data_IF_382470487594
#
_entry.id   IF_382470487594
#
_cell.length_a   1.000
_cell.length_b   1.000
_cell.length_c   1.000
_cell.angle_alpha   90.00
_cell.angle_beta   90.00
_cell.angle_gamma   90.00
#
_symmetry.space_group_name_H-M   'P 1'
#
loop_
_entity.id
_entity.type
_entity.pdbx_description
1 polymer ?
#
# COMPACT_ATOMS: atom_id res chain seq x y z
N UNK A 1 -112.31 -10.46 96.16
CA UNK A 1 -112.67 -8.46 96.35
C UNK A 1 -111.10 -7.81 96.52
N UNK A 2 -110.40 -8.44 96.18
CA UNK A 2 -109.19 -7.54 96.73
C UNK A 2 -107.93 -6.98 95.22
N UNK A 3 -108.33 -8.37 94.04
CA UNK A 3 -107.65 -7.99 92.87
C UNK A 3 -108.01 -6.92 92.20
N UNK A 4 -109.41 -6.78 91.84
CA UNK A 4 -109.85 -5.14 91.48
C UNK A 4 -109.51 -3.72 92.38
N UNK A 5 -109.23 -3.66 93.32
CA UNK A 5 -108.60 -2.48 93.83
C UNK A 5 -106.72 -2.34 93.93
N UNK A 6 -106.63 -3.59 93.66
CA UNK A 6 -104.94 -3.40 93.27
C UNK A 6 -104.91 -2.87 91.74
N UNK A 7 -105.63 -3.51 91.03
CA UNK A 7 -105.80 -3.21 89.80
C UNK A 7 -106.36 -1.80 89.17
N UNK A 8 -107.29 -1.27 90.13
CA UNK A 8 -107.23 0.49 90.02
C UNK A 8 -105.85 1.35 90.46
N UNK A 9 -105.18 0.93 91.76
CA UNK A 9 -104.24 1.54 91.67
C UNK A 9 -103.48 1.53 91.21
N UNK A 10 -102.90 0.31 90.33
CA UNK A 10 -101.64 0.27 88.93
C UNK A 10 -102.70 1.20 87.92
N UNK A 11 -103.23 1.03 87.64
CA UNK A 11 -103.74 1.60 86.61
C UNK A 11 -103.97 3.20 87.18
N UNK A 12 -103.83 3.55 87.91
CA UNK A 12 -104.28 5.24 88.69
C UNK A 12 -102.58 5.75 88.74
N UNK A 13 -101.81 4.69 89.18
CA UNK A 13 -100.26 5.17 89.03
C UNK A 13 -99.72 5.15 87.70
N UNK A 14 -100.28 4.56 86.91
CA UNK A 14 -100.17 4.38 85.43
C UNK A 14 -100.81 5.27 84.90
N UNK A 15 -101.72 6.39 84.91
CA UNK A 15 -102.08 7.03 84.57
C UNK A 15 -101.33 8.37 84.68
N UNK A 16 -100.88 8.86 86.10
CA UNK A 16 -99.92 9.28 86.67
C UNK A 16 -98.46 9.82 86.01
N UNK A 17 -97.93 8.52 85.34
CA UNK A 17 -96.66 8.81 84.76
C UNK A 17 -97.18 8.96 83.75
N UNK A 18 -98.00 8.52 82.60
CA UNK A 18 -98.51 8.67 81.22
C UNK A 18 -99.05 10.57 81.27
N UNK A 19 -99.61 11.25 82.51
CA UNK A 19 -99.89 11.93 82.61
C UNK A 19 -98.29 13.22 82.94
N UNK A 20 -97.42 12.69 83.38
CA UNK A 20 -96.30 13.31 83.57
C UNK A 20 -95.15 13.38 82.40
N UNK A 21 -95.66 12.11 81.74
CA UNK A 21 -94.66 12.01 80.87
C UNK A 21 -95.18 12.94 79.58
N UNK A 22 -96.50 12.94 79.37
CA UNK A 22 -97.33 13.93 78.40
C UNK A 22 -97.10 15.47 78.89
N UNK A 23 -96.68 15.86 80.40
CA UNK A 23 -96.13 16.80 80.70
C UNK A 23 -95.31 17.42 79.95
N UNK A 24 -94.60 16.71 80.30
CA UNK A 24 -92.92 16.49 80.17
C UNK A 24 -92.17 16.46 78.59
N UNK A 25 -92.89 15.84 78.01
CA UNK A 25 -93.22 15.79 76.38
C UNK A 25 -93.55 17.08 75.65
N UNK A 26 -94.75 18.10 76.42
CA UNK A 26 -95.21 19.10 75.98
C UNK A 26 -94.32 20.08 75.90
N UNK A 27 -93.86 20.39 77.14
CA UNK A 27 -92.67 21.17 78.00
C UNK A 27 -91.40 21.13 76.83
N UNK A 28 -90.77 20.24 76.43
CA UNK A 28 -89.78 19.85 75.42
C UNK A 28 -90.48 20.28 73.78
N UNK A 29 -91.82 19.76 73.30
CA UNK A 29 -92.36 20.61 72.24
C UNK A 29 -92.75 21.81 72.24
N UNK A 30 -92.89 22.39 73.21
CA UNK A 30 -92.84 24.26 73.68
C UNK A 30 -91.46 24.75 73.68
N UNK A 31 -90.56 24.03 74.11
CA UNK A 31 -89.18 24.43 73.97
C UNK A 31 -88.67 24.32 72.47
N UNK A 32 -89.18 23.43 71.94
CA UNK A 32 -88.38 23.26 70.64
C UNK A 32 -88.49 24.51 69.76
N UNK A 33 -90.23 24.34 69.71
CA UNK A 33 -90.90 25.34 68.85
C UNK A 33 -90.53 27.06 69.27
N UNK A 34 -90.23 26.85 70.24
CA UNK A 34 -89.87 28.51 70.57
C UNK A 34 -88.08 28.86 70.41
N UNK A 35 -87.48 27.98 70.42
CA UNK A 35 -86.19 27.60 69.94
C UNK A 35 -86.17 27.72 68.05
N UNK A 36 -86.82 27.33 67.65
CA UNK A 36 -87.38 27.10 65.87
C UNK A 36 -88.55 28.30 65.28
N UNK A 37 -89.26 28.72 66.34
CA UNK A 37 -90.30 29.90 65.60
C UNK A 37 -90.02 31.57 65.86
N UNK A 38 -88.94 31.48 66.20
CA UNK A 38 -88.23 32.79 66.53
C UNK A 38 -88.31 33.73 64.82
N UNK A 39 -88.90 35.01 64.57
CA UNK A 39 -88.91 35.37 63.00
C UNK A 39 -87.72 35.14 62.78
N UNK A 40 -86.32 35.38 63.43
CA UNK A 40 -85.19 35.18 62.60
C UNK A 40 -84.41 34.35 62.32
N UNK A 41 -85.56 33.18 62.44
CA UNK A 41 -84.13 31.42 62.64
C UNK A 41 -84.85 31.00 61.13
N UNK A 42 -85.34 30.73 60.61
CA UNK A 42 -85.73 30.82 59.18
C UNK A 42 -85.42 31.08 57.98
N UNK A 43 -85.55 32.93 58.29
CA UNK A 43 -84.22 34.02 57.54
C UNK A 43 -82.91 33.42 57.65
N UNK A 44 -82.72 33.51 59.24
CA UNK A 44 -80.79 33.06 58.99
C UNK A 44 -79.91 31.71 58.38
N UNK A 45 -81.27 30.83 58.54
CA UNK A 45 -80.88 29.41 58.13
C UNK A 45 -80.78 29.45 56.51
N UNK A 46 -81.96 30.50 55.90
CA UNK A 46 -81.98 30.38 54.72
C UNK A 46 -80.94 31.29 53.82
N UNK A 47 -80.44 32.00 54.53
CA UNK A 47 -79.70 33.54 53.97
C UNK A 47 -78.26 32.56 54.27
N UNK A 48 -78.26 31.92 55.35
CA UNK A 48 -76.81 31.15 55.49
C UNK A 48 -76.17 29.91 54.42
N UNK A 49 -77.74 29.06 53.98
CA UNK A 49 -77.83 28.27 53.07
C UNK A 49 -77.63 28.91 51.62
N UNK A 50 -77.95 29.95 51.50
CA UNK A 50 -78.21 30.19 50.29
C UNK A 50 -76.49 31.17 49.97
N UNK A 51 -76.20 31.77 50.97
CA UNK A 51 -74.72 32.38 50.87
C UNK A 51 -73.83 31.02 50.82
N UNK A 52 -74.09 29.67 51.31
CA UNK A 52 -72.76 28.56 50.89
C UNK A 52 -73.55 27.82 49.85
N UNK A 53 -74.47 27.47 49.11
CA UNK A 53 -74.92 27.67 47.62
C UNK A 53 -74.11 28.49 47.03
N UNK A 54 -74.08 29.65 46.90
CA UNK A 54 -73.39 30.69 46.23
C UNK A 54 -72.43 30.62 46.12
N UNK A 55 -71.61 30.23 46.97
CA UNK A 55 -69.68 29.89 47.14
C UNK A 55 -69.91 28.88 46.46
N UNK A 56 -70.51 27.48 46.59
CA UNK A 56 -69.98 26.61 46.17
C UNK A 56 -70.18 26.44 44.45
N UNK A 57 -71.42 27.29 44.36
CA UNK A 57 -71.56 27.75 42.80
C UNK A 57 -70.05 28.28 42.21
N UNK A 58 -69.32 29.12 42.85
CA UNK A 58 -68.38 29.94 42.59
C UNK A 58 -67.19 28.43 42.56
N UNK A 59 -67.16 27.77 43.30
CA UNK A 59 -65.85 27.13 43.42
C UNK A 59 -65.75 26.13 42.32
N UNK A 60 -67.02 25.50 41.83
CA UNK A 60 -67.39 24.51 40.69
C UNK A 60 -67.59 25.40 39.71
N UNK A 61 -67.40 26.67 39.55
CA UNK A 61 -67.11 27.28 38.32
C UNK A 61 -65.85 27.43 38.06
N UNK A 62 -64.82 27.68 38.85
CA UNK A 62 -63.70 28.46 39.09
C UNK A 62 -63.12 26.67 38.83
N UNK A 63 -63.57 25.74 39.60
CA UNK A 63 -62.52 24.35 39.47
C UNK A 63 -63.08 23.94 37.75
N UNK A 64 -64.33 24.23 37.33
CA UNK A 64 -64.79 23.79 35.97
C UNK A 64 -63.05 24.42 35.03
N UNK A 65 -63.10 25.45 35.41
CA UNK A 65 -62.19 26.38 34.34
C UNK A 65 -60.93 26.00 34.83
N UNK A 66 -60.26 25.43 35.67
CA UNK A 66 -58.95 25.09 36.30
C UNK A 66 -59.29 23.60 35.13
N UNK A 67 -59.98 22.50 35.22
CA UNK A 67 -60.06 21.44 34.71
C UNK A 67 -60.07 21.47 32.91
N UNK A 68 -60.93 22.52 32.63
CA UNK A 68 -60.66 23.27 31.36
C UNK A 68 -59.13 23.56 30.87
N UNK A 69 -58.58 24.32 31.67
CA UNK A 69 -57.05 24.82 31.15
C UNK A 69 -55.92 23.61 31.52
N UNK A 70 -56.29 22.13 32.59
CA UNK A 70 -55.56 21.55 32.77
C UNK A 70 -55.76 20.40 31.38
N UNK A 71 -56.76 20.06 30.99
CA UNK A 71 -57.13 19.28 29.86
C UNK A 71 -56.21 19.81 28.70
N UNK A 72 -56.45 21.25 28.41
CA UNK A 72 -55.84 21.73 26.84
C UNK A 72 -54.40 21.48 27.18
N UNK A 73 -53.42 21.76 28.43
CA UNK A 73 -52.14 21.96 28.46
C UNK A 73 -51.78 20.53 28.52
N UNK A 74 -52.71 19.30 29.05
CA UNK A 74 -52.26 17.77 28.61
C UNK A 74 -52.55 17.72 27.23
N UNK A 75 -53.35 17.98 26.44
CA UNK A 75 -53.49 18.10 25.20
C UNK A 75 -51.90 18.42 23.88
N UNK A 76 -51.38 19.68 24.43
CA UNK A 76 -50.57 20.07 24.50
C UNK A 76 -49.23 19.39 24.48
N UNK A 77 -49.42 18.54 25.77
CA UNK A 77 -48.15 18.34 26.30
C UNK A 77 -47.66 16.79 25.30
N UNK A 78 -49.03 16.18 24.98
CA UNK A 78 -49.34 15.07 23.60
C UNK A 78 -48.82 15.12 22.81
N UNK A 79 -49.14 16.20 21.98
CA UNK A 79 -48.61 16.68 20.74
C UNK A 79 -47.15 16.51 20.31
N UNK A 80 -46.69 17.70 21.69
CA UNK A 80 -45.35 18.13 21.98
C UNK A 80 -44.44 16.57 22.11
N UNK A 81 -44.93 15.56 22.36
CA UNK A 81 -44.54 14.16 22.87
C UNK A 81 -43.94 13.61 21.92
N UNK A 82 -45.83 13.34 20.92
CA UNK A 82 -45.61 13.15 19.33
C UNK A 82 -44.74 13.35 19.02
N UNK A 83 -44.46 14.43 18.38
CA UNK A 83 -43.26 15.35 17.82
C UNK A 83 -41.97 15.15 18.08
N UNK A 84 -41.71 15.58 19.04
CA UNK A 84 -40.47 14.99 19.77
C UNK A 84 -40.32 13.09 19.65
N UNK A 85 -41.14 12.32 19.78
CA UNK A 85 -40.93 10.81 18.72
C UNK A 85 -40.05 10.93 17.73
N UNK A 86 -40.99 11.80 16.49
CA UNK A 86 -41.25 11.57 15.42
C UNK A 86 -39.89 11.86 14.95
N UNK A 87 -39.36 13.53 15.44
CA UNK A 87 -38.09 13.76 15.50
C UNK A 87 -36.78 12.60 15.79
N UNK A 88 -37.24 12.08 16.95
CA UNK A 88 -36.26 11.10 17.35
C UNK A 88 -36.08 9.59 16.38
N UNK A 89 -37.50 9.25 16.32
CA UNK A 89 -36.81 8.63 14.98
C UNK A 89 -36.18 8.97 13.27
N UNK A 90 -36.49 9.85 13.43
CA UNK A 90 -35.83 10.80 11.88
C UNK A 90 -34.15 10.57 12.18
N UNK A 91 -34.06 11.29 13.25
CA UNK A 91 -32.77 11.62 13.86
C UNK A 91 -32.15 10.08 14.01
N UNK A 92 -32.48 8.90 14.44
CA UNK A 92 -32.08 7.88 14.57
C UNK A 92 -31.82 7.10 12.85
N UNK A 93 -32.60 7.33 11.97
CA UNK A 93 -32.34 6.59 10.68
C UNK A 93 -31.53 7.72 9.85
N UNK A 94 -30.97 8.94 10.10
CA UNK A 94 -30.02 9.84 9.55
C UNK A 94 -28.50 9.17 10.18
N UNK A 95 -29.01 9.22 11.52
CA UNK A 95 -27.37 8.25 12.29
C UNK A 95 -27.27 7.02 11.73
N UNK A 96 -28.13 6.07 11.28
CA UNK A 96 -27.49 5.08 10.87
C UNK A 96 -27.43 5.03 9.57
N UNK A 97 -27.63 5.81 8.57
CA UNK A 97 -27.22 6.04 6.85
C UNK A 97 -25.64 6.34 6.98
N UNK A 98 -25.80 8.00 8.35
CA UNK A 98 -24.23 8.23 8.42
C UNK A 98 -23.49 7.38 8.97
N UNK A 99 -23.49 6.58 9.65
CA UNK A 99 -22.58 5.11 10.28
C UNK A 99 -22.44 4.49 8.85
N UNK A 100 -23.52 3.72 8.26
CA UNK A 100 -23.28 3.05 7.31
C UNK A 100 -22.49 3.19 6.11
N UNK A 101 -22.06 4.79 6.03
CA UNK A 101 -21.75 5.78 5.08
C UNK A 101 -20.14 5.79 5.59
N UNK A 102 -19.96 5.81 6.93
CA UNK A 102 -18.62 6.03 7.65
C UNK A 102 -17.54 5.23 7.40
N UNK A 103 -18.69 3.83 7.60
CA UNK A 103 -18.66 2.29 7.80
C UNK A 103 -17.70 2.11 6.51
N UNK A 104 -18.57 2.62 4.83
CA UNK A 104 -17.74 2.25 3.56
C UNK A 104 -16.79 3.11 3.29
N UNK A 105 -16.47 4.24 3.84
CA UNK A 105 -15.23 5.60 3.88
C UNK A 105 -14.18 4.66 4.14
N UNK A 106 -14.01 4.02 5.56
CA UNK A 106 -13.00 3.50 6.35
C UNK A 106 -12.70 2.48 5.67
N UNK A 107 -13.65 1.62 4.98
CA UNK A 107 -12.91 0.30 4.58
C UNK A 107 -12.45 0.80 2.77
N UNK A 108 -12.80 1.86 2.26
CA UNK A 108 -12.30 2.17 0.87
C UNK A 108 -10.60 3.14 1.62
N UNK A 109 -10.32 3.96 2.66
CA UNK A 109 -9.20 4.46 3.42
C UNK A 109 -8.37 2.85 3.14
N UNK A 110 -8.36 1.76 4.24
CA UNK A 110 -7.84 0.63 4.61
C UNK A 110 -7.66 0.44 2.90
N UNK A 111 -8.28 -0.01 1.93
CA UNK A 111 -7.64 -0.66 0.99
C UNK A 111 -7.32 0.11 0.13
N UNK A 112 -7.02 1.48 -0.21
CA UNK A 112 -6.05 2.50 -0.12
C UNK A 112 -4.83 2.44 0.42
N UNK A 113 -4.85 2.36 1.43
CA UNK A 113 -3.34 2.28 2.34
C UNK A 113 -3.21 0.88 1.90
N UNK A 114 -3.36 -0.22 1.70
CA UNK A 114 -2.74 -1.33 1.80
C UNK A 114 -2.31 -1.11 -0.09
N UNK A 115 -2.97 -0.62 -0.21
CA UNK A 115 -2.58 -0.27 -1.99
C UNK A 115 -1.66 -0.14 -2.27
N UNK A 116 -1.17 1.09 -1.46
CA UNK A 116 -0.10 2.18 -1.40
C UNK A 116 1.08 0.92 -0.93
N UNK A 117 0.76 0.96 0.32
CA UNK A 117 1.98 -0.12 0.57
C UNK A 117 2.39 -1.07 -0.12
N UNK A 118 1.55 -1.84 -0.82
CA UNK A 118 1.73 -3.13 -1.90
C UNK A 118 3.17 -2.18 -3.00
N UNK A 119 2.17 -0.77 -3.62
CA UNK A 119 3.23 -0.04 -4.09
C UNK A 119 4.44 0.13 -4.14
N UNK A 120 4.73 0.35 -2.90
CA UNK A 120 5.75 1.21 -2.65
C UNK A 120 6.75 -0.37 -2.36
N UNK A 121 6.29 -1.68 -1.80
CA UNK A 121 7.18 -2.67 -1.80
C UNK A 121 7.66 -3.16 -3.17
N UNK A 122 6.74 -3.15 -4.17
CA UNK A 122 6.87 -3.37 -5.72
C UNK A 122 8.13 -2.56 -6.50
N UNK A 123 8.27 -1.15 -5.75
CA UNK A 123 9.06 -0.29 -6.41
C UNK A 123 10.25 -0.12 -5.54
N UNK A 124 10.39 -0.46 -4.13
CA UNK A 124 11.60 -1.18 -3.54
C UNK A 124 12.16 -2.28 -4.41
N UNK A 125 11.33 -3.01 -4.33
CA UNK A 125 11.46 -4.49 -4.50
C UNK A 125 12.65 -4.29 -6.36
N UNK A 126 11.65 -3.16 -7.44
CA UNK A 126 12.04 -3.48 -8.52
C UNK A 126 13.97 -2.34 -8.12
N UNK A 127 13.50 -0.99 -6.98
CA UNK A 127 15.26 -0.36 -7.40
C UNK A 127 15.94 -1.57 -6.77
N UNK A 128 15.89 -2.17 -5.76
CA UNK A 128 16.79 -3.00 -5.38
C UNK A 128 17.50 -3.69 -6.47
N UNK A 129 16.56 -4.24 -7.40
CA UNK A 129 17.17 -5.41 -8.65
C UNK A 129 17.82 -4.82 -9.45
N UNK A 130 17.35 -3.03 -9.63
CA UNK A 130 17.99 -1.92 -10.82
C UNK A 130 19.48 -1.63 -10.28
N UNK A 131 19.67 -1.85 -8.87
CA UNK A 131 20.92 -1.39 -8.03
C UNK A 131 21.84 -2.37 -8.29
N UNK A 132 21.46 -3.99 -8.47
CA UNK A 132 21.97 -5.02 -8.65
C UNK A 132 22.25 -5.12 -9.82
N UNK A 133 21.79 -5.02 -10.61
CA UNK A 133 21.93 -4.86 -12.09
C UNK A 133 23.02 -3.77 -12.92
N UNK A 134 23.03 -2.78 -12.24
CA UNK A 134 24.19 -1.48 -12.38
C UNK A 134 25.36 -2.04 -11.70
N UNK A 135 25.68 -2.81 -10.88
CA UNK A 135 26.63 -3.15 -10.17
C UNK A 135 27.28 -4.14 -10.98
N UNK A 136 26.29 -4.95 -11.26
CA UNK A 136 26.93 -6.47 -12.41
C UNK A 136 27.55 -5.56 -14.13
N UNK A 137 26.79 -4.58 -14.07
CA UNK A 137 26.94 -3.78 -15.30
C UNK A 137 28.47 -3.09 -15.56
N UNK A 138 28.71 -1.93 -14.41
CA UNK A 138 29.65 -1.85 -13.99
C UNK A 138 30.85 -2.31 -13.74
N UNK A 139 31.04 -4.01 -12.96
CA UNK A 139 31.83 -5.04 -13.24
C UNK A 139 31.95 -5.61 -14.84
N UNK A 140 31.14 -5.68 -15.08
CA UNK A 140 31.47 -6.28 -16.98
C UNK A 140 32.02 -5.12 -17.63
N UNK A 141 31.70 -3.94 -17.48
CA UNK A 141 32.61 -3.12 -18.03
C UNK A 141 33.91 -2.95 -17.77
N UNK A 142 33.92 -3.03 -16.36
CA UNK A 142 36.00 -3.27 -15.98
C UNK A 142 36.74 -4.36 -16.62
N UNK A 143 35.92 -5.42 -16.69
CA UNK A 143 36.44 -6.48 -17.85
C UNK A 143 36.41 -6.19 -18.92
N UNK A 144 35.54 -5.63 -19.70
CA UNK A 144 35.85 -5.37 -20.61
C UNK A 144 36.86 -4.62 -20.96
N UNK A 145 37.30 -3.78 -20.31
CA UNK A 145 38.35 -2.75 -20.56
C UNK A 145 39.79 -3.51 -20.10
N UNK A 146 39.93 -4.53 -19.67
CA UNK A 146 40.71 -5.42 -19.04
C UNK A 146 41.36 -6.28 -20.92
N UNK A 147 40.39 -7.05 -21.18
CA UNK A 147 40.24 -7.50 -22.67
C UNK A 147 40.51 -6.54 -23.79
N UNK A 148 39.50 -5.58 -23.65
CA UNK A 148 40.23 -4.63 -24.85
C UNK A 148 41.55 -4.11 -24.74
N UNK A 149 42.50 -4.11 -23.22
CA UNK A 149 43.29 -3.73 -23.50
C UNK A 149 44.53 -4.83 -23.90
N UNK A 150 44.60 -6.21 -23.43
CA UNK A 150 44.81 -7.27 -23.86
C UNK A 150 44.93 -7.55 -25.42
N UNK A 151 43.41 -7.05 -25.78
CA UNK A 151 43.40 -7.57 -27.53
C UNK A 151 44.64 -6.46 -27.75
N UNK A 152 44.51 -5.19 -27.71
CA UNK A 152 45.72 -4.30 -28.41
C UNK A 152 47.20 -4.10 -28.20
N UNK A 153 47.29 -5.27 -27.18
CA UNK A 153 48.39 -6.00 -26.84
C UNK A 153 48.94 -6.88 -27.60
N UNK A 154 48.09 -8.02 -28.10
CA UNK A 154 48.24 -8.68 -28.89
C UNK A 154 48.09 -8.64 -30.52
N UNK A 155 47.17 -7.25 -30.70
CA UNK A 155 47.63 -6.70 -32.17
C UNK A 155 48.80 -6.37 -32.05
N UNK A 156 49.45 -5.86 -31.47
CA UNK A 156 50.88 -5.14 -31.59
C UNK A 156 51.70 -6.13 -31.44
N UNK A 157 51.73 -7.37 -30.70
CA UNK A 157 52.68 -8.81 -30.94
C UNK A 157 52.40 -8.97 -32.20
N UNK A 158 51.70 -9.32 -32.74
CA UNK A 158 51.55 -9.92 -34.09
C UNK A 158 52.07 -9.25 -34.81
N UNK A 159 51.64 -7.82 -35.22
CA UNK A 159 52.53 -7.17 -36.18
C UNK A 159 53.57 -7.07 -36.24
N UNK A 160 54.48 -6.55 -34.85
CA UNK A 160 56.10 -6.96 -34.77
C UNK A 160 55.90 -8.19 -35.17
N UNK A 161 55.72 -9.42 -35.02
CA UNK A 161 56.17 -10.93 -35.71
C UNK A 161 56.02 -11.06 -36.57
N UNK A 162 54.69 -10.03 -37.38
CA UNK A 162 54.86 -10.30 -38.59
C UNK A 162 55.58 -9.58 -39.72
N UNK A 163 56.05 -8.20 -39.05
CA UNK A 163 57.26 -7.94 -39.82
C UNK A 163 58.58 -8.16 -39.78
N UNK A 164 59.26 -8.94 -38.47
CA UNK A 164 59.74 -10.24 -38.42
C UNK A 164 60.21 -11.18 -39.64
N UNK A 165 58.75 -11.82 -40.08
CA UNK A 165 58.51 -12.84 -40.50
C UNK A 165 58.95 -12.32 -42.32
N UNK A 166 58.69 -10.94 -42.12
CA UNK A 166 58.98 -10.17 -43.24
C UNK A 166 60.56 -10.41 -43.78
N UNK A 167 60.82 -9.81 -42.93
CA UNK A 167 62.59 -9.44 -42.94
C UNK A 167 63.06 -11.18 -43.47
N UNK A 168 62.87 -12.04 -42.01
CA UNK A 168 63.64 -13.49 -42.59
C UNK A 168 63.20 -13.67 -44.01
N UNK A 169 61.85 -13.50 -44.43
CA UNK A 169 61.62 -14.10 -45.62
C UNK A 169 62.47 -13.41 -46.81
N UNK A 170 62.58 -12.03 -46.46
CA UNK A 170 63.84 -11.23 -47.77
C UNK A 170 64.97 -11.93 -47.37
N UNK A 171 65.43 -11.74 -46.29
CA UNK A 171 66.75 -13.08 -46.18
C UNK A 171 66.95 -13.81 -46.53
N UNK A 172 65.97 -15.41 -46.52
CA UNK A 172 65.96 -16.28 -47.17
C UNK A 172 65.79 -16.48 -48.25
N UNK A 173 65.42 -15.30 -49.43
CA UNK A 173 65.36 -14.93 -50.83
C UNK A 173 66.42 -14.60 -51.19
N UNK A 174 67.47 -13.57 -50.59
CA UNK A 174 69.00 -12.99 -50.67
C UNK A 174 69.82 -14.36 -50.93
N UNK A 175 69.72 -15.12 -49.67
CA UNK A 175 70.53 -15.61 -49.37
C UNK A 175 70.53 -17.11 -50.62
N UNK A 176 68.92 -17.40 -50.93
CA UNK A 176 68.94 -18.41 -52.12
C UNK A 176 69.57 -18.09 -53.46
N UNK A 177 69.20 -16.97 -54.11
CA UNK A 177 70.01 -16.17 -54.71
C UNK A 177 71.42 -15.93 -55.15
N UNK A 178 71.78 -15.97 -53.77
CA UNK A 178 73.68 -15.80 -53.58
C UNK A 178 73.94 -17.26 -53.75
N UNK A 179 72.81 -18.44 -53.01
CA UNK A 179 73.94 -19.61 -53.30
C UNK A 179 73.33 -19.86 -54.59
N UNK A 180 72.59 -19.69 -55.13
CA UNK A 180 72.27 -19.91 -56.62
C UNK A 180 73.40 -19.86 -57.55
N UNK A 181 73.66 -18.37 -57.42
CA UNK A 181 74.64 -17.01 -57.96
C UNK A 181 75.86 -18.44 -57.98
N UNK A 182 76.40 -18.89 -56.48
CA UNK A 182 77.75 -19.58 -56.47
C UNK A 182 77.98 -20.74 -56.73
N UNK A 183 76.27 -21.19 -57.00
CA UNK A 183 76.36 -22.63 -57.55
C UNK A 183 77.03 -22.67 -59.28
N UNK A 184 76.06 -21.64 -59.63
CA UNK A 184 76.41 -21.56 -61.20
C UNK A 184 78.09 -21.04 -61.34
N UNK A 185 78.62 -19.94 -60.37
CA UNK A 185 79.93 -20.06 -60.50
C UNK A 185 80.61 -21.28 -60.91
N UNK A 186 80.58 -21.87 -59.74
CA UNK A 186 81.28 -23.39 -59.47
C UNK A 186 80.93 -24.00 -60.43
N UNK A 187 79.56 -23.90 -60.76
CA UNK A 187 79.45 -25.23 -61.95
C UNK A 187 80.16 -24.76 -63.51
N UNK A 188 80.26 -23.53 -63.99
CA UNK A 188 81.64 -22.60 -64.91
C UNK A 188 83.04 -23.17 -64.37
N UNK A 189 83.33 -22.52 -63.10
CA UNK A 189 84.34 -23.48 -62.96
C UNK A 189 84.82 -24.63 -63.21
N UNK A 190 84.12 -25.66 -62.81
CA UNK A 190 83.94 -26.79 -63.29
C UNK A 190 84.06 -26.89 -64.56
N UNK A 191 83.34 -26.78 -65.39
CA UNK A 191 82.95 -26.49 -67.01
C UNK A 191 84.10 -26.75 -67.72
N UNK A 192 85.03 -25.21 -67.38
CA UNK A 192 86.26 -25.17 -67.72
C UNK A 192 87.35 -25.70 -67.22
N UNK A 193 87.41 -26.14 -66.38
CA UNK A 193 88.66 -27.12 -65.81
C UNK A 193 88.54 -28.40 -66.53
N UNK A 194 87.13 -28.84 -67.13
CA UNK A 194 86.86 -30.14 -67.77
C UNK A 194 87.15 -29.80 -69.59
N UNK A 195 87.11 -28.67 -69.84
CA UNK A 195 88.12 -28.33 -71.09
C UNK A 195 89.46 -28.83 -71.11
N UNK A 196 90.12 -28.21 -70.36
CA UNK A 196 91.48 -28.20 -70.63
C UNK A 196 91.98 -29.85 -69.98
N UNK A 197 90.84 -30.44 -69.02
CA UNK A 197 91.52 -32.13 -68.77
C UNK A 197 90.52 -32.98 -68.63
N UNK A 198 90.24 -34.22 -68.82
CA UNK A 198 89.54 -35.20 -69.13
C UNK A 198 88.44 -35.14 -67.46
N UNK A 199 87.43 -35.11 -67.05
CA UNK A 199 86.44 -34.86 -66.07
C UNK A 199 85.13 -35.59 -65.56
N UNK A 200 85.11 -36.26 -64.95
CA UNK A 200 83.73 -37.17 -64.36
C UNK A 200 82.46 -36.60 -64.66
N UNK A 201 81.60 -37.23 -65.18
CA UNK A 201 80.45 -36.42 -65.81
C UNK A 201 79.26 -36.70 -64.76
N UNK A 202 79.35 -37.47 -63.93
CA UNK A 202 77.77 -37.97 -63.28
C UNK A 202 78.64 -37.68 -61.96
N UNK A 203 79.19 -36.88 -61.20
CA UNK A 203 79.45 -36.52 -59.53
C UNK A 203 78.32 -36.02 -58.88
N UNK A 204 78.59 -35.94 -57.40
CA UNK A 204 77.43 -34.79 -56.63
C UNK A 204 78.32 -33.54 -56.76
N UNK A 205 77.85 -32.54 -56.64
CA UNK A 205 78.13 -30.99 -56.40
C UNK A 205 79.20 -30.94 -55.40
N UNK A 206 79.15 -31.51 -54.64
CA UNK A 206 80.14 -31.04 -53.20
C UNK A 206 81.22 -31.83 -53.71
N UNK A 207 81.27 -33.22 -54.83
CA UNK A 207 82.83 -34.35 -55.37
C UNK A 207 83.01 -33.03 -55.97
N UNK A 208 82.47 -32.13 -57.07
CA UNK A 208 82.83 -31.02 -58.31
C UNK A 208 83.74 -29.78 -57.16
N UNK A 209 83.10 -29.15 -56.35
CA UNK A 209 83.54 -28.80 -55.35
C UNK A 209 84.87 -29.02 -54.69
N UNK A 210 85.06 -30.20 -54.46
CA UNK A 210 86.24 -30.95 -53.62
C UNK A 210 87.42 -31.20 -54.55
N UNK A 211 87.19 -31.24 -56.29
CA UNK A 211 88.16 -31.18 -57.15
C UNK A 211 88.64 -30.16 -57.54
N UNK A 212 87.69 -29.22 -57.28
CA UNK A 212 88.11 -27.50 -57.63
C UNK A 212 89.22 -26.85 -56.47
N UNK A 213 88.74 -27.33 -55.58
CA UNK A 213 89.63 -27.10 -54.64
C UNK A 213 90.94 -27.57 -54.03
N UNK A 214 91.09 -29.29 -54.63
CA UNK A 214 91.99 -29.75 -54.36
C UNK A 214 93.19 -29.82 -55.81
N UNK A 215 92.46 -28.84 -56.52
CA UNK A 215 94.07 -28.38 -58.04
C UNK A 215 94.63 -27.65 -57.53
N UNK A 216 95.98 -27.69 -57.99
CA UNK A 216 97.01 -26.82 -57.82
C UNK A 216 97.05 -25.41 -58.75
N UNK A 217 97.72 -24.39 -57.71
CA UNK A 217 98.04 -22.64 -58.41
C UNK A 217 98.11 -23.11 -59.91
N UNK A 218 98.80 -23.55 -60.18
CA UNK A 218 99.54 -24.05 -61.13
C UNK A 218 98.39 -24.33 -62.77
N UNK A 219 97.68 -25.17 -62.03
CA UNK A 219 96.51 -25.48 -62.71
C UNK A 219 95.25 -24.49 -63.20
N UNK A 220 95.41 -23.40 -63.18
CA UNK A 220 94.16 -22.21 -62.94
C UNK A 220 95.35 -21.00 -63.24
N UNK A 221 97.10 -21.10 -63.51
CA UNK A 221 97.85 -20.61 -63.73
C UNK A 221 97.70 -20.40 -65.68
N UNK A 222 97.16 -19.06 -66.30
CA UNK A 222 97.04 -18.26 -67.63
C UNK A 222 98.57 -17.87 -67.97
N UNK A 223 99.42 -18.64 -68.61
CA UNK A 223 100.73 -18.79 -68.79
C UNK A 223 100.75 -17.63 -69.87
N UNK A 224 100.64 -16.38 -70.01
CA UNK A 224 100.99 -15.38 -71.47
C UNK A 224 102.20 -15.23 -71.46
N UNK A 225 102.62 -16.66 -71.43
CA UNK A 225 104.15 -16.79 -72.20
C UNK A 225 104.09 -18.04 -73.30
N UNK A 226 103.99 -17.44 -73.90
CA UNK A 226 103.34 -18.75 -75.33
C UNK A 226 103.05 -17.85 -76.69
N UNK A 227 103.94 -17.41 -77.23
CA UNK A 227 103.69 -16.58 -78.66
C UNK A 227 102.57 -16.89 -79.82
N UNK A 228 101.76 -16.11 -79.84
CA UNK A 228 101.09 -16.25 -81.31
C UNK A 228 100.86 -14.71 -81.67
N UNK A 229 101.69 -14.10 -82.66
CA UNK A 229 101.55 -13.56 -83.34
C UNK A 229 100.03 -12.83 -84.27
N UNK A 230 99.22 -11.92 -83.74
CA UNK A 230 98.82 -11.28 -85.12
C UNK A 230 99.30 -9.65 -85.42
N UNK A 231 100.16 -9.33 -86.26
CA UNK A 231 100.22 -8.35 -86.77
C UNK A 231 99.19 -8.23 -87.69
N UNK A 232 98.87 -7.13 -88.55
CA UNK A 232 97.22 -6.81 -89.08
C UNK A 232 96.47 -6.87 -88.36
N UNK A 233 95.36 -6.09 -88.20
CA UNK A 233 94.91 -4.88 -89.23
C UNK A 233 94.63 -3.80 -87.95
N UNK A 234 94.43 -2.50 -88.92
CA UNK A 234 93.69 -1.23 -88.71
C UNK A 234 92.75 -1.15 -88.43
#
# INVERSE_FOLDING_TARGET
MDGKAHDIEVLTRRVEELQRERDDLRKDIEQLCMQQSGPGYVSVATRMLSQRATALELDIESLQKKLSGCLRENHNLQEELAEAYRVKSQLADLYGAELSKTKELEQQVRFFQSSVAKAFAERDNSLLECEKAKEREEARLKMSAVFEERTKEYQSAMEDQKRLNDVLQMELTELKAHTESSLNVILKFYEVRCRECECPSNISFEEKCSILLDDSAESWSFSSDGETSTSKHL
#
